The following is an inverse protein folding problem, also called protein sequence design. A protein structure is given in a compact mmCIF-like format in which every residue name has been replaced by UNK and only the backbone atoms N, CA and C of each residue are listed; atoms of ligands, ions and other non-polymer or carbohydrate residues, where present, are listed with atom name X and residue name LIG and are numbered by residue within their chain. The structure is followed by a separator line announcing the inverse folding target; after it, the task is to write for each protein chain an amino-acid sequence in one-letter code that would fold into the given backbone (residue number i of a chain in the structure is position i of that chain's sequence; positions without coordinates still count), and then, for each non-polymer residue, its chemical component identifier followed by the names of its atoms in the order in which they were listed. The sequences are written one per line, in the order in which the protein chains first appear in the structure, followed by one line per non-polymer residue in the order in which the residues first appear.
data_IF_844514747056
#
_entry.id   IF_844514747056
#
_cell.length_a   1.000
_cell.length_b   1.000
_cell.length_c   1.000
_cell.angle_alpha   90.00
_cell.angle_beta   90.00
_cell.angle_gamma   90.00
#
_symmetry.space_group_name_H-M   'P 1'
#
loop_
_entity.id
_entity.type
_entity.pdbx_description
1 polymer ?
#
# COMPACT_ATOMS: atom_id res chain seq x y z
N UNK A 1 18.55 19.21 -33.52
CA UNK A 1 17.63 18.06 -34.40
C UNK A 1 18.16 16.74 -33.72
N UNK A 2 19.38 16.47 -33.10
CA UNK A 2 19.65 14.54 -32.98
C UNK A 2 18.91 15.01 -31.42
N UNK A 3 19.25 15.58 -30.70
CA UNK A 3 18.50 15.52 -29.38
C UNK A 3 16.90 15.31 -28.92
N UNK A 4 16.17 16.81 -29.67
CA UNK A 4 14.88 16.38 -30.01
C UNK A 4 14.05 15.12 -30.60
N UNK A 5 15.21 14.47 -32.21
CA UNK A 5 14.39 13.39 -32.55
C UNK A 5 14.53 12.37 -31.58
N UNK A 6 15.45 12.30 -30.74
CA UNK A 6 15.86 11.23 -29.53
C UNK A 6 14.49 11.44 -28.69
N UNK A 7 14.21 12.31 -28.23
CA UNK A 7 13.60 12.45 -26.72
C UNK A 7 11.80 12.21 -27.58
N UNK A 8 11.36 12.92 -28.77
CA UNK A 8 10.05 12.00 -29.41
C UNK A 8 10.43 10.61 -29.58
N UNK A 9 11.31 9.98 -29.80
CA UNK A 9 11.24 8.43 -29.93
C UNK A 9 11.02 7.92 -28.28
N UNK A 10 11.67 8.18 -27.58
CA UNK A 10 11.04 7.81 -26.52
C UNK A 10 9.97 8.62 -25.47
N UNK A 11 8.85 9.25 -26.25
CA UNK A 11 7.72 9.88 -25.73
C UNK A 11 6.56 8.91 -26.48
N UNK A 12 6.80 8.44 -27.79
CA UNK A 12 6.25 7.57 -29.02
C UNK A 12 6.41 5.98 -28.24
N UNK A 13 7.38 5.83 -27.52
CA UNK A 13 7.62 4.33 -26.97
C UNK A 13 6.64 4.32 -25.79
N UNK A 14 6.54 5.51 -25.00
CA UNK A 14 5.64 5.26 -23.89
C UNK A 14 4.34 5.42 -24.29
N UNK A 15 3.74 6.21 -24.92
CA UNK A 15 2.49 6.52 -25.66
C UNK A 15 1.93 5.13 -26.36
N UNK A 16 2.99 4.46 -27.26
CA UNK A 16 2.86 2.91 -28.00
C UNK A 16 2.45 2.03 -26.32
N UNK A 17 3.17 2.24 -25.44
CA UNK A 17 3.08 1.16 -24.36
C UNK A 17 1.92 1.42 -23.15
N UNK A 18 1.66 2.89 -23.44
CA UNK A 18 0.06 3.74 -22.65
C UNK A 18 -0.95 2.80 -23.70
N UNK A 19 -0.95 3.05 -24.92
CA UNK A 19 -2.13 2.08 -25.83
C UNK A 19 -2.37 0.44 -25.80
N UNK A 20 -1.11 -0.03 -25.48
CA UNK A 20 -0.74 -1.34 -25.14
C UNK A 20 -2.06 -2.28 -24.01
N UNK A 21 -1.14 -1.11 -22.71
CA UNK A 21 -1.78 -1.52 -21.77
C UNK A 21 -3.37 -0.81 -21.19
N UNK A 22 -4.04 0.02 -21.87
CA UNK A 22 -5.10 0.58 -21.85
C UNK A 22 -6.08 -0.55 -22.58
N UNK A 23 -5.45 -0.82 -24.11
CA UNK A 23 -6.30 -2.27 -24.50
C UNK A 23 -5.68 -3.58 -23.62
N UNK A 24 -5.27 -3.87 -23.00
CA UNK A 24 -5.01 -4.70 -22.59
C UNK A 24 -6.09 -5.15 -21.08
N UNK A 25 -6.43 -3.63 -20.28
CA UNK A 25 -7.54 -3.41 -19.18
C UNK A 25 -8.37 -3.45 -19.75
N UNK A 26 -9.25 -3.21 -21.25
CA UNK A 26 -10.26 -3.18 -21.27
C UNK A 26 -10.39 -4.61 -22.21
N UNK A 27 -9.78 -5.28 -22.33
CA UNK A 27 -9.75 -6.92 -23.21
C UNK A 27 -9.77 -7.81 -21.77
N UNK A 28 -8.94 -7.86 -21.15
CA UNK A 28 -8.68 -8.90 -20.58
C UNK A 28 -9.27 -8.51 -18.76
N UNK A 29 -10.60 -7.34 -18.66
CA UNK A 29 -10.67 -7.14 -16.93
C UNK A 29 -11.52 -8.32 -16.21
N UNK A 30 -11.05 -8.44 -15.16
CA UNK A 30 -11.33 -9.66 -14.78
C UNK A 30 -13.10 -9.64 -14.39
N UNK A 31 -13.87 -11.03 -14.54
CA UNK A 31 -14.96 -11.07 -14.34
C UNK A 31 -15.14 -11.59 -12.57
N UNK A 32 -16.24 -11.38 -12.67
CA UNK A 32 -16.72 -11.71 -10.88
C UNK A 32 -16.55 -13.05 -10.48
N UNK A 33 -16.30 -14.01 -11.48
CA UNK A 33 -15.24 -14.90 -10.79
C UNK A 33 -14.31 -15.58 -11.18
N UNK A 34 -13.47 -14.03 -11.38
CA UNK A 34 -11.66 -14.25 -11.69
C UNK A 34 -11.43 -15.45 -9.85
N UNK A 35 -10.47 -15.65 -10.38
CA UNK A 35 -9.46 -15.88 -9.73
C UNK A 35 -8.64 -14.28 -8.66
N UNK A 36 -8.02 -14.56 -7.73
CA UNK A 36 -6.89 -13.68 -7.24
C UNK A 36 -5.71 -12.76 -8.17
N UNK A 37 -5.58 -13.98 -9.03
CA UNK A 37 -4.06 -13.92 -9.66
C UNK A 37 -4.49 -13.20 -10.91
N UNK A 38 -5.72 -13.22 -11.59
CA UNK A 38 -6.07 -12.60 -12.58
C UNK A 38 -6.39 -11.07 -12.19
N UNK A 39 -6.59 -10.58 -10.69
CA UNK A 39 -6.52 -9.26 -10.16
C UNK A 39 -5.46 -8.75 -10.03
N UNK A 40 -4.44 -9.46 -9.79
CA UNK A 40 -2.88 -9.36 -9.15
C UNK A 40 -2.33 -9.05 -10.81
N UNK A 41 -2.64 -9.51 -11.55
CA UNK A 41 -2.36 -9.07 -12.82
C UNK A 41 -2.84 -7.82 -13.23
N UNK A 42 -4.25 -7.62 -13.53
CA UNK A 42 -4.30 -6.40 -13.33
C UNK A 42 -4.36 -5.48 -12.48
N UNK A 43 -3.42 -5.53 -11.88
CA UNK A 43 -3.47 -4.57 -10.90
C UNK A 43 -1.77 -3.84 -11.39
N UNK A 44 -0.84 -4.68 -11.38
CA UNK A 44 0.38 -3.98 -11.95
C UNK A 44 -0.22 -3.45 -13.24
N UNK A 45 -0.99 -4.03 -14.39
CA UNK A 45 -1.26 -2.88 -15.77
C UNK A 45 -1.78 -1.40 -14.96
N UNK A 46 -2.69 -1.67 -14.37
CA UNK A 46 -3.54 -0.04 -13.82
C UNK A 46 -2.19 0.31 -13.01
N UNK A 47 -1.44 -0.13 -12.25
CA UNK A 47 -0.20 0.84 -11.64
C UNK A 47 0.59 1.43 -12.97
N UNK A 48 1.15 0.95 -13.93
CA UNK A 48 1.91 1.21 -14.67
C UNK A 48 1.06 1.72 -16.04
N UNK A 49 -0.07 1.69 -16.36
CA UNK A 49 -0.93 2.58 -17.06
C UNK A 49 -1.27 3.92 -16.27
N UNK A 50 -1.72 3.92 -14.75
CA UNK A 50 -1.51 5.38 -13.88
C UNK A 50 -0.28 6.44 -14.08
N UNK A 51 1.17 5.56 -13.75
CA UNK A 51 2.27 6.16 -13.96
C UNK A 51 2.65 6.87 -15.48
N UNK A 52 2.47 5.95 -16.36
CA UNK A 52 2.58 6.67 -17.55
C UNK A 52 1.76 7.58 -18.12
N UNK A 53 0.06 7.45 -17.66
CA UNK A 53 -0.65 8.80 -17.87
C UNK A 53 -0.74 10.20 -17.25
N UNK A 54 -0.13 9.76 -15.83
CA UNK A 54 0.69 11.04 -14.90
C UNK A 54 1.95 11.29 -15.77
N UNK A 55 3.11 10.62 -16.29
CA UNK A 55 4.00 11.47 -17.32
C UNK A 55 3.31 11.89 -18.36
N UNK A 56 2.52 11.29 -19.29
CA UNK A 56 2.29 11.51 -20.42
C UNK A 56 1.03 12.54 -20.89
N UNK A 57 0.38 12.94 -19.37
CA UNK A 57 -0.82 14.07 -19.67
C UNK A 57 -0.93 15.40 -20.40
N UNK A 58 0.27 15.93 -20.36
CA UNK A 58 0.52 17.25 -20.65
C UNK A 58 0.52 16.99 -22.47
N UNK A 59 0.98 15.39 -22.82
CA UNK A 59 0.96 15.26 -24.29
C UNK A 59 -0.46 14.49 -24.96
N UNK A 60 -1.38 14.32 -24.37
CA UNK A 60 -2.17 13.85 -24.63
C UNK A 60 -3.95 14.90 -24.72
N UNK A 61 -4.72 14.57 -25.63
CA UNK A 61 -6.07 15.44 -25.75
C UNK A 61 -6.62 14.66 -24.56
N UNK A 62 -7.44 16.05 -23.98
CA UNK A 62 -8.28 16.09 -23.09
C UNK A 62 -9.23 15.00 -23.01
N UNK A 63 -9.82 14.25 -24.03
CA UNK A 63 -10.67 13.74 -24.20
C UNK A 63 -10.29 12.36 -24.33
N UNK A 64 -9.68 11.84 -24.24
CA UNK A 64 -8.12 11.07 -24.61
C UNK A 64 -7.50 10.63 -23.24
N UNK A 65 -7.96 11.30 -22.07
CA UNK A 65 -7.15 11.65 -20.67
C UNK A 65 -8.55 10.97 -20.31
N UNK A 66 -9.81 11.35 -20.59
CA UNK A 66 -10.77 11.60 -20.10
C UNK A 66 -11.42 9.66 -20.05
N UNK A 67 -11.13 9.32 -21.32
CA UNK A 67 -11.44 7.86 -21.64
C UNK A 67 -10.44 7.02 -20.85
N UNK A 68 -9.49 7.14 -20.86
CA UNK A 68 -8.22 6.31 -20.07
C UNK A 68 -9.31 6.45 -18.27
N UNK A 69 -8.90 7.63 -17.66
CA UNK A 69 -9.59 7.79 -16.36
C UNK A 69 -11.01 6.97 -15.97
N UNK A 70 -11.88 7.05 -17.32
CA UNK A 70 -13.18 6.22 -17.18
C UNK A 70 -12.89 4.37 -17.08
N UNK A 71 -11.88 4.32 -17.71
CA UNK A 71 -11.62 2.66 -18.22
C UNK A 71 -10.92 2.25 -16.25
N UNK A 72 -10.12 3.11 -15.91
CA UNK A 72 -9.00 2.46 -14.56
C UNK A 72 -10.76 2.73 -14.17
N UNK A 73 -11.41 3.91 -13.36
CA UNK A 73 -12.40 3.67 -12.69
C UNK A 73 -13.27 2.48 -13.01
N UNK A 74 -14.17 2.46 -13.89
CA UNK A 74 -14.32 1.12 -14.83
C UNK A 74 -13.99 -0.30 -13.16
N UNK A 75 -12.96 -0.38 -13.95
CA UNK A 75 -11.83 -1.39 -13.44
C UNK A 75 -11.66 -1.55 -12.24
N UNK A 76 -11.67 -0.28 -11.35
CA UNK A 76 -11.64 -0.10 -9.61
C UNK A 76 -13.13 -0.44 -9.05
N UNK A 77 -14.08 -0.20 -10.08
CA UNK A 77 -15.26 -0.17 -8.97
C UNK A 77 -15.27 -2.05 -9.59
N UNK A 78 -15.04 -2.53 -10.48
CA UNK A 78 -15.35 -4.23 -10.72
C UNK A 78 -14.73 -4.79 -9.70
N UNK A 79 -13.58 -4.11 -9.48
CA UNK A 79 -12.71 -5.27 -8.30
C UNK A 79 -12.90 -4.98 -7.17
N UNK A 80 -14.13 -3.40 -6.80
CA UNK A 80 -14.36 -3.38 -5.14
C UNK A 80 -15.59 -4.77 -5.06
N UNK A 81 -16.40 -4.50 -6.28
CA UNK A 81 -17.53 -5.49 -6.03
C UNK A 81 -17.00 -6.90 -6.38
N UNK A 82 -15.93 -7.40 -6.72
CA UNK A 82 -15.34 -8.52 -6.61
C UNK A 82 -14.66 -8.80 -5.26
N UNK A 83 -14.20 -7.93 -4.61
CA UNK A 83 -13.16 -8.12 -3.62
C UNK A 83 -14.23 -8.31 -2.33
N UNK A 84 -15.29 -7.40 -2.33
CA UNK A 84 -16.22 -7.56 -1.29
C UNK A 84 -16.85 -9.15 -1.07
N UNK A 85 -16.98 -9.39 -1.93
CA UNK A 85 -17.75 -11.05 -1.94
C UNK A 85 -16.35 -12.09 -1.77
N UNK A 86 -15.49 -11.88 -1.93
CA UNK A 86 -13.77 -12.57 -2.10
C UNK A 86 -12.65 -12.33 -0.63
N UNK A 87 -13.15 -11.30 0.26
CA UNK A 87 -12.01 -10.99 1.00
C UNK A 87 -12.16 -11.86 2.40
N UNK A 88 -13.15 -12.57 2.52
CA UNK A 88 -13.15 -13.60 3.61
C UNK A 88 -12.55 -15.18 3.20
N UNK A 89 -13.23 -15.06 1.72
CA UNK A 89 -12.21 -16.50 1.39
C UNK A 89 -10.80 -16.38 1.29
N UNK A 90 -10.53 -14.66 0.74
CA UNK A 90 -8.64 -14.48 0.45
C UNK A 90 -8.32 -14.39 1.99
N UNK A 91 -8.90 -14.19 3.34
CA UNK A 91 -8.34 -14.45 4.32
C UNK A 91 -8.36 -15.94 5.14
N UNK A 92 -8.75 -16.30 4.36
CA UNK A 92 -8.90 -17.90 4.75
C UNK A 92 -7.57 -19.20 4.16
N UNK A 93 -7.60 -18.48 3.22
CA UNK A 93 -6.45 -19.34 2.25
C UNK A 93 -5.36 -19.18 3.11
N UNK A 94 -4.80 -20.73 2.77
CA UNK A 94 -3.25 -21.03 3.55
C UNK A 94 -2.58 -19.95 2.89
N UNK A 95 -1.01 -19.82 3.52
CA UNK A 95 -0.05 -19.08 3.32
C UNK A 95 0.92 -20.35 2.11
N UNK A 96 1.05 -20.16 0.74
CA UNK A 96 1.20 -21.27 -0.46
C UNK A 96 2.93 -20.78 -0.19
N UNK A 97 3.33 -19.78 -1.39
CA UNK A 97 4.28 -19.54 -1.99
C UNK A 97 5.00 -17.83 -1.62
N UNK A 98 4.23 -16.86 -0.96
CA UNK A 98 3.93 -15.66 -0.59
C UNK A 98 2.86 -15.16 0.22
N UNK A 99 2.84 -14.32 1.52
CA UNK A 99 1.74 -14.05 1.95
C UNK A 99 0.65 -13.39 0.75
N UNK A 100 -0.23 -14.18 1.06
CA UNK A 100 -1.57 -13.47 -0.03
C UNK A 100 -2.28 -12.09 0.84
N UNK A 101 -2.40 -12.15 2.03
CA UNK A 101 -2.58 -11.28 3.11
C UNK A 101 -2.11 -10.24 4.05
N UNK A 102 -2.13 -9.23 3.93
CA UNK A 102 -1.37 -8.89 4.85
C UNK A 102 -0.96 -9.12 6.39
N UNK A 103 -2.08 -9.70 6.94
CA UNK A 103 -1.52 -10.93 8.27
C UNK A 103 -1.18 -11.97 7.99
N UNK A 104 -0.71 -12.78 6.77
CA UNK A 104 0.46 -13.46 6.91
C UNK A 104 1.76 -13.04 6.53
N UNK A 105 1.62 -12.18 6.60
CA UNK A 105 3.43 -11.72 6.26
C UNK A 105 4.28 -12.12 7.65
N UNK A 106 4.18 -12.32 8.82
CA UNK A 106 5.04 -12.80 9.89
C UNK A 106 5.34 -14.24 9.47
N UNK A 107 4.06 -14.90 9.23
CA UNK A 107 4.10 -16.47 9.61
C UNK A 107 5.12 -16.96 8.04
N UNK A 108 4.83 -15.98 7.05
CA UNK A 108 5.93 -16.33 5.70
C UNK A 108 7.00 -16.09 6.73
N UNK A 109 7.75 -14.98 7.31
CA UNK A 109 8.95 -14.35 7.54
C UNK A 109 9.30 -15.82 8.44
N UNK A 110 8.80 -16.41 9.61
CA UNK A 110 9.35 -17.08 10.17
C UNK A 110 9.86 -18.82 9.18
N UNK A 111 8.66 -18.82 8.45
CA UNK A 111 9.30 -19.83 7.37
C UNK A 111 10.39 -19.74 6.61
N UNK A 112 10.52 -18.51 6.14
CA UNK A 112 12.04 -17.76 5.80
C UNK A 112 13.17 -18.06 6.33
N UNK A 113 12.96 -17.68 7.44
CA UNK A 113 14.21 -17.52 9.11
C UNK A 113 14.80 -18.91 9.21
N UNK A 114 13.84 -20.25 8.33
CA UNK A 114 14.77 -21.12 8.63
C UNK A 114 15.48 -21.48 7.61
N UNK A 115 16.08 -20.63 6.77
CA UNK A 115 16.95 -20.52 5.66
C UNK A 115 17.99 -19.89 5.77
N UNK A 116 17.48 -18.51 6.55
CA UNK A 116 18.49 -17.69 6.24
C UNK A 116 18.77 -16.91 7.34
N UNK A 117 19.77 -16.12 7.86
CA UNK A 117 20.36 -16.02 9.29
C UNK A 117 19.33 -14.43 9.80
N UNK A 118 18.92 -13.91 9.11
CA UNK A 118 18.56 -12.31 9.33
C UNK A 118 17.49 -11.96 8.56
N UNK A 119 17.03 -11.52 9.06
CA UNK A 119 15.52 -10.94 8.38
C UNK A 119 15.38 -9.55 8.62
N UNK A 120 14.54 -8.28 7.51
CA UNK A 120 14.11 -7.27 7.72
C UNK A 120 13.37 -7.20 7.37
N UNK A 121 11.88 -6.90 7.81
CA UNK A 121 10.34 -6.26 7.43
C UNK A 121 10.82 -5.06 7.76
N UNK A 122 10.62 -4.60 5.89
CA UNK A 122 10.46 -2.61 6.39
C UNK A 122 9.00 -2.46 5.38
N UNK A 123 8.25 -2.12 6.35
CA UNK A 123 6.98 -1.67 5.95
C UNK A 123 6.90 -0.16 5.33
N UNK A 124 6.80 -0.09 4.02
CA UNK A 124 6.68 1.33 3.69
C UNK A 124 4.99 1.98 4.40
N UNK A 125 4.71 3.00 5.17
CA UNK A 125 3.23 3.24 5.02
C UNK A 125 2.43 3.86 3.41
N UNK A 126 1.85 3.55 3.48
CA UNK A 126 0.70 3.69 1.77
C UNK A 126 1.73 3.51 1.06
N UNK A 127 2.21 2.78 0.59
CA UNK A 127 3.01 2.75 -0.46
C UNK A 127 2.10 2.12 -1.28
N UNK A 128 1.36 2.32 -2.73
CA UNK A 128 0.62 1.71 -3.87
C UNK A 128 1.78 1.57 -4.39
N UNK A 129 1.61 0.31 -5.73
CA UNK A 129 2.05 -0.48 -6.70
C UNK A 129 2.76 0.90 -7.74
N UNK A 130 1.78 1.65 -7.79
CA UNK A 130 1.95 2.57 -8.65
C UNK A 130 3.11 3.61 -8.30
N UNK A 131 3.15 3.74 -7.11
CA UNK A 131 4.78 4.36 -6.11
C UNK A 131 5.83 3.46 -6.23
N UNK A 132 5.48 2.11 -5.73
CA UNK A 132 6.47 0.90 -5.95
C UNK A 132 6.99 0.59 -7.15
N UNK A 133 6.40 0.98 -8.61
CA UNK A 133 7.00 1.53 -9.67
C UNK A 133 8.26 2.31 -9.74
N UNK A 134 8.56 3.06 -9.08
CA UNK A 134 9.05 4.80 -8.50
C UNK A 134 10.16 3.81 -7.68
N UNK A 135 10.26 3.73 -6.51
CA UNK A 135 10.57 3.00 -5.81
C UNK A 135 11.67 1.77 -6.07
N UNK A 136 11.58 1.05 -7.46
CA UNK A 136 12.08 0.22 -7.68
C UNK A 136 12.72 0.73 -8.58
N UNK A 137 12.68 1.56 -9.57
CA UNK A 137 13.63 2.08 -10.50
C UNK A 137 14.80 2.60 -9.68
N UNK A 138 14.81 3.67 -8.41
CA UNK A 138 15.94 4.22 -8.15
C UNK A 138 16.21 2.86 -7.14
N UNK A 139 15.78 2.00 -6.36
CA UNK A 139 16.66 1.05 -5.99
C UNK A 139 17.51 0.17 -6.97
N UNK A 140 17.03 -0.22 -8.51
CA UNK A 140 18.08 -0.91 -9.29
C UNK A 140 19.51 0.19 -9.70
N UNK A 141 18.99 1.29 -9.83
CA UNK A 141 20.10 2.42 -10.12
C UNK A 141 21.05 2.29 -8.93
N UNK A 142 20.77 2.25 -7.49
CA UNK A 142 21.55 2.91 -6.85
C UNK A 142 21.84 1.47 -5.94
N UNK A 143 20.86 0.27 -6.03
CA UNK A 143 21.90 -1.00 -5.57
C UNK A 143 22.33 -1.85 -6.45
N UNK A 144 23.72 -2.60 -5.82
CA UNK A 144 24.31 -3.65 -6.61
C UNK A 144 24.83 -4.80 -6.71
N UNK A 145 23.99 -5.70 -7.36
CA UNK A 145 24.37 -7.23 -7.02
C UNK A 145 22.95 -7.33 -5.98
N UNK A 146 21.83 -7.13 -6.75
CA UNK A 146 20.30 -7.45 -5.26
C UNK A 146 20.03 -8.46 -6.46
N UNK A 147 19.11 -9.45 -6.19
CA UNK A 147 17.91 -10.08 -6.50
C UNK A 147 16.77 -9.76 -5.93
N UNK A 148 16.02 -9.34 -6.81
CA UNK A 148 14.34 -8.51 -6.48
C UNK A 148 13.64 -9.79 -6.81
N UNK A 149 12.68 -10.43 -5.69
CA UNK A 149 11.17 -11.35 -6.54
C UNK A 149 9.98 -10.51 -5.74
N UNK A 150 9.36 -9.74 -6.96
CA UNK A 150 8.52 -9.33 -6.91
C UNK A 150 7.01 -10.14 -6.56
N UNK A 151 6.37 -10.17 -5.08
CA UNK A 151 4.89 -10.58 -4.78
C UNK A 151 3.98 -9.48 -4.86
N UNK A 152 2.97 -10.03 -4.83
CA UNK A 152 1.38 -8.99 -4.35
C UNK A 152 0.92 -9.17 -3.22
N UNK A 153 0.20 -8.26 -2.23
CA UNK A 153 -0.14 -9.36 -0.98
C UNK A 153 -1.85 -8.04 -1.32
N UNK A 154 -2.77 -8.19 -0.33
CA UNK A 154 -4.07 -7.39 -0.11
C UNK A 154 -4.18 -7.38 1.38
N UNK A 155 -4.48 -6.03 1.11
CA UNK A 155 -4.36 -5.01 2.45
C UNK A 155 -5.54 -5.29 3.32
N UNK A 156 -6.19 -4.87 4.18
CA UNK A 156 -7.62 -5.52 5.09
C UNK A 156 -8.68 -4.14 4.68
N UNK A 157 -9.28 -3.91 4.22
CA UNK A 157 -10.42 -3.03 4.19
C UNK A 157 -11.64 -3.15 5.43
N UNK A 158 -11.33 -2.03 6.04
CA UNK A 158 -10.81 -0.50 5.24
C UNK A 158 -8.93 -0.54 5.26
N UNK A 159 -8.38 0.05 4.54
CA UNK A 159 -7.21 0.47 4.62
C UNK A 159 -6.58 1.67 4.81
N UNK A 160 -6.91 1.18 6.59
CA UNK A 160 -6.62 2.00 7.41
C UNK A 160 -5.01 1.47 8.41
N UNK A 161 -3.97 2.53 8.76
CA UNK A 161 -2.47 2.45 8.85
C UNK A 161 -3.38 1.23 10.32
N UNK A 162 -3.74 1.67 11.17
CA UNK A 162 -3.91 1.33 12.38
C UNK A 162 -4.61 -0.51 12.23
N UNK A 163 -5.42 -0.96 11.13
CA UNK A 163 -5.88 -1.81 10.62
C UNK A 163 -4.93 -3.05 10.25
N UNK A 164 -4.72 -2.91 8.98
CA UNK A 164 -3.14 -3.43 8.43
C UNK A 164 -2.10 -3.66 8.66
N UNK A 165 -1.45 -2.51 9.18
CA UNK A 165 -0.33 -2.19 9.72
C UNK A 165 -0.16 -2.96 11.42
N UNK A 166 -0.83 -3.04 12.04
CA UNK A 166 -1.25 -4.06 13.32
C UNK A 166 -0.97 -5.29 12.90
N UNK A 167 -1.60 -5.75 11.91
CA UNK A 167 -2.39 -7.01 10.92
C UNK A 167 -0.81 -7.54 10.92
N UNK A 168 -0.01 -7.18 9.99
CA UNK A 168 1.27 -7.03 9.33
C UNK A 168 2.56 -7.19 10.96
N UNK A 169 1.96 -6.99 11.97
CA UNK A 169 3.39 -6.96 13.08
C UNK A 169 2.52 -7.92 14.26
N UNK A 170 1.35 -8.34 13.71
CA UNK A 170 0.18 -9.56 15.37
C UNK A 170 0.89 -10.68 14.72
N UNK A 171 0.31 -10.97 13.06
CA UNK A 171 -0.55 -12.00 12.24
C UNK A 171 -1.77 -12.41 12.44
N UNK A 172 -2.66 -11.58 13.73
CA UNK A 172 -3.74 -11.48 13.75
C UNK A 172 -4.75 -10.07 12.99
N UNK A 173 -6.10 -10.80 13.19
CA UNK A 173 -6.88 -9.67 12.73
C UNK A 173 -7.69 -8.74 13.55
N UNK A 174 -7.75 -7.63 12.87
CA UNK A 174 -8.49 -6.39 13.94
C UNK A 174 -9.05 -6.79 15.35
N UNK A 175 -9.88 -7.43 15.31
CA UNK A 175 -10.83 -8.12 16.70
C UNK A 175 -9.96 -8.44 17.77
N UNK A 176 -8.09 -8.73 17.54
CA UNK A 176 -7.58 -9.18 18.04
C UNK A 176 -6.81 -8.43 18.82
N UNK A 177 -7.30 -6.74 18.31
CA UNK A 177 -6.39 -5.53 18.38
C UNK A 177 -6.68 -5.02 20.22
N UNK A 178 -7.91 -5.12 20.68
CA UNK A 178 -8.26 -4.63 21.69
C UNK A 178 -8.19 -2.87 21.99
N UNK A 179 -8.00 -2.39 22.83
CA UNK A 179 -7.99 -1.07 23.07
C UNK A 179 -6.50 -0.23 22.01
N UNK A 180 -6.02 -1.00 21.17
CA UNK A 180 -5.04 -0.47 19.98
C UNK A 180 -5.93 -0.45 18.47
N UNK A 181 -7.07 -0.80 18.31
CA UNK A 181 -7.69 -0.72 17.46
C UNK A 181 -7.81 0.08 16.41
N UNK A 182 -8.03 1.50 17.03
CA UNK A 182 -8.03 2.41 16.14
C UNK A 182 -6.41 3.68 16.38
N UNK A 183 -5.19 2.68 16.43
CA UNK A 183 -4.00 3.46 16.92
C UNK A 183 -2.92 2.08 16.49
N UNK A 184 -1.72 3.14 16.80
CA UNK A 184 -0.42 2.18 15.86
C UNK A 184 0.04 2.00 17.43
N UNK A 185 -0.67 1.58 18.99
CA UNK A 185 0.63 1.41 19.98
C UNK A 185 0.66 0.12 20.26
N UNK A 186 -0.19 -0.91 20.06
CA UNK A 186 -0.26 -2.08 20.02
C UNK A 186 0.86 -2.88 19.26
N UNK A 187 1.86 -2.09 17.71
CA UNK A 187 2.22 -3.06 17.12
C UNK A 187 3.76 -4.08 17.98
N UNK A 188 4.91 -2.81 18.65
CA UNK A 188 5.65 -3.44 19.04
C UNK A 188 5.46 -4.62 20.05
N UNK A 189 4.52 -4.59 20.84
CA UNK A 189 3.58 -5.57 21.90
C UNK A 189 3.67 -6.53 21.45
N UNK A 190 3.08 -6.69 20.33
CA UNK A 190 2.45 -7.63 19.20
C UNK A 190 3.55 -8.40 18.55
N UNK A 191 4.47 -7.60 17.96
CA UNK A 191 5.45 -8.10 17.52
C UNK A 191 6.46 -9.01 17.48
N UNK A 192 7.12 -8.63 19.68
CA UNK A 192 7.20 -9.46 20.21
C UNK A 192 6.76 -10.45 20.56
N UNK A 193 5.38 -10.29 20.79
CA UNK A 193 4.46 -11.47 21.43
C UNK A 193 4.66 -12.57 20.32
N UNK A 194 4.38 -12.41 19.05
CA UNK A 194 4.44 -13.33 17.61
C UNK A 194 5.47 -13.85 17.68
N UNK A 195 6.97 -12.80 17.69
CA UNK A 195 8.54 -13.80 17.31
C UNK A 195 8.78 -14.44 18.96
N UNK A 196 8.38 -14.21 19.98
CA UNK A 196 8.61 -14.66 21.27
C UNK A 196 7.67 -16.49 21.23
N UNK A 197 6.35 -15.93 20.86
CA UNK A 197 5.66 -17.77 20.69
C UNK A 197 6.95 -18.45 19.40
N UNK A 198 7.68 -17.55 18.71
CA UNK A 198 8.55 -18.94 17.81
C UNK A 198 9.68 -18.97 18.43
N UNK A 199 10.19 -18.84 19.67
CA UNK A 199 11.27 -19.45 20.15
C UNK A 199 11.88 -18.34 19.98
N UNK A 200 11.97 -16.95 19.57
CA UNK A 200 13.04 -15.96 19.45
C UNK A 200 13.48 -15.07 20.60
N UNK A 201 14.46 -14.70 21.23
CA UNK A 201 14.63 -14.12 22.75
C UNK A 201 14.61 -12.45 22.02
N UNK A 202 14.12 -11.89 23.47
CA UNK A 202 13.64 -10.63 22.93
C UNK A 202 15.00 -9.38 22.31
N UNK A 203 15.98 -9.90 23.01
CA UNK A 203 17.74 -9.47 22.61
C UNK A 203 18.14 -9.74 20.80
N UNK A 204 17.32 -10.48 20.13
CA UNK A 204 17.36 -10.76 18.90
C UNK A 204 16.67 -9.93 17.92
N UNK A 205 15.81 -9.09 18.39
CA UNK A 205 14.54 -8.62 17.96
C UNK A 205 14.47 -7.22 17.89
N UNK A 206 13.83 -6.02 17.34
CA UNK A 206 13.59 -4.77 17.51
C UNK A 206 12.82 -4.77 16.13
N UNK A 207 11.81 -3.42 17.43
CA UNK A 207 10.88 -3.04 15.70
C UNK A 207 11.41 -1.02 15.74
N UNK A 208 11.18 -0.92 14.92
CA UNK A 208 11.62 0.92 14.78
C UNK A 208 10.51 1.15 13.82
N UNK A 209 10.20 2.30 14.42
CA UNK A 209 9.02 2.78 13.74
C UNK A 209 9.47 4.62 13.38
N UNK A 210 8.29 5.33 12.60
CA UNK A 210 8.70 6.46 12.35
C UNK A 210 9.70 7.15 11.50
N UNK A 211 10.54 6.08 10.60
CA UNK A 211 11.55 6.29 9.99
C UNK A 211 11.29 7.16 8.70
N UNK A 212 11.79 8.14 7.97
CA UNK A 212 11.86 9.20 7.00
C UNK A 212 12.69 8.50 6.58
N UNK A 213 14.07 8.21 6.35
CA UNK A 213 15.20 8.03 5.81
C UNK A 213 16.37 9.54 5.94
N UNK A 214 16.36 9.52 7.34
CA UNK A 214 17.34 10.60 7.60
C UNK A 214 18.82 10.06 7.87
N UNK A 215 19.74 10.84 8.22
CA UNK A 215 20.70 10.60 8.81
C UNK A 215 20.86 10.08 10.47
N UNK A 216 19.59 10.40 10.67
CA UNK A 216 19.42 10.41 12.54
C UNK A 216 18.68 8.91 11.94
N UNK A 217 18.02 8.47 11.43
CA UNK A 217 17.19 7.42 11.11
C UNK A 217 18.52 6.20 10.68
N UNK A 218 19.24 6.58 9.94
CA UNK A 218 19.94 5.32 9.75
C UNK A 218 21.22 5.30 10.76
N UNK A 219 21.57 6.08 11.62
CA UNK A 219 22.54 6.00 12.50
C UNK A 219 21.87 5.17 13.50
N UNK A 220 19.95 5.03 14.26
CA UNK A 220 19.10 4.51 14.61
C UNK A 220 19.47 3.32 13.78
N UNK A 221 19.34 2.96 13.03
CA UNK A 221 18.97 1.34 12.35
C UNK A 221 20.38 1.07 12.44
N UNK A 222 21.59 1.63 12.31
CA UNK A 222 23.15 0.95 12.49
C UNK A 222 23.36 0.34 14.06
N UNK A 223 22.46 0.80 14.26
CA UNK A 223 22.74 0.40 16.53
C UNK A 223 21.89 -0.70 16.73
N UNK A 224 21.03 -1.66 15.69
CA UNK A 224 20.04 -2.49 15.38
C UNK A 224 20.99 -3.69 14.53
N UNK A 225 21.72 -3.43 13.85
CA UNK A 225 21.94 -4.55 12.74
C UNK A 225 22.90 -5.77 13.20
N UNK A 226 22.90 -5.94 14.50
CA UNK A 226 22.93 -7.26 15.04
C UNK A 226 22.24 -7.86 15.47
N UNK A 227 20.73 -7.38 15.37
CA UNK A 227 19.75 -8.37 15.83
C UNK A 227 19.31 -9.00 14.28
N UNK A 228 18.83 -10.38 14.87
CA UNK A 228 18.23 -11.35 13.66
C UNK A 228 17.13 -11.08 12.96
N UNK A 229 15.95 -10.35 13.80
CA UNK A 229 15.07 -10.02 13.64
C UNK A 229 14.65 -8.77 13.15
N UNK A 230 14.53 -8.16 12.53
CA UNK A 230 14.22 -6.05 12.18
C UNK A 230 13.04 -6.25 11.69
N UNK A 231 11.94 -5.37 12.47
CA UNK A 231 11.00 -4.55 11.69
C UNK A 231 11.35 -2.83 11.70
N UNK A 232 10.92 -2.42 10.43
CA UNK A 232 11.25 -0.96 10.29
C UNK A 232 9.71 -0.78 9.61
N UNK A 233 9.59 0.44 10.38
CA UNK A 233 8.54 0.98 9.55
C UNK A 233 8.66 2.56 9.03
N UNK A 234 8.85 2.77 7.64
CA UNK A 234 8.79 4.09 6.69
C UNK A 234 7.68 4.99 6.60
N UNK A 235 7.28 5.86 7.48
CA UNK A 235 6.23 6.57 7.06
C UNK A 235 6.01 7.84 6.26
N UNK A 236 7.35 8.03 5.89
CA UNK A 236 7.51 8.95 4.43
C UNK A 236 6.82 8.92 3.34
N UNK A 237 6.16 8.06 2.91
CA UNK A 237 5.50 7.74 1.70
C UNK A 237 4.24 7.81 2.17
N UNK A 238 3.38 7.49 3.24
CA UNK A 238 2.22 8.20 3.65
C UNK A 238 1.85 9.73 4.02
N UNK A 239 3.27 10.20 4.36
CA UNK A 239 3.17 11.99 4.96
C UNK A 239 3.71 12.77 3.24
N UNK A 240 3.85 11.95 2.67
CA UNK A 240 4.24 12.31 1.37
C UNK A 240 2.49 12.64 0.42
N UNK A 241 1.97 11.22 0.41
CA UNK A 241 0.22 10.92 0.03
C UNK A 241 -0.43 11.98 0.48
N UNK A 242 -0.47 12.52 1.76
CA UNK A 242 -0.98 13.35 2.38
C UNK A 242 -0.93 15.26 2.14
N UNK A 243 0.39 15.21 1.93
CA UNK A 243 0.60 16.57 1.58
C UNK A 243 0.78 16.95 0.33
N UNK A 244 -0.06 15.95 -1.03
CA UNK A 244 0.40 16.07 -2.11
C UNK A 244 -0.32 17.06 -2.97
N UNK A 245 -0.44 17.82 -3.94
CA UNK A 245 -1.08 19.13 -4.42
C UNK A 245 -1.51 18.83 -5.65
N UNK A 246 -0.33 18.23 -6.53
CA UNK A 246 -0.13 18.16 -7.67
C UNK A 246 -0.20 16.66 -8.18
N UNK A 247 -0.92 16.21 -7.58
CA UNK A 247 -1.94 14.92 -7.81
C UNK A 247 -0.82 13.55 -8.04
N UNK A 248 -1.40 12.51 -9.15
CA UNK A 248 -0.01 11.61 -9.16
C UNK A 248 1.44 11.85 -9.45
N UNK A 249 1.21 13.38 -10.32
CA UNK A 249 2.56 13.26 -11.24
C UNK A 249 3.51 13.98 -10.24
N UNK A 250 2.77 14.46 -9.34
CA UNK A 250 3.64 15.33 -8.32
C UNK A 250 4.02 14.20 -7.50
N UNK A 251 3.02 12.88 -6.88
CA UNK A 251 3.50 12.47 -6.03
C UNK A 251 4.98 11.62 -6.84
N UNK A 252 5.20 11.17 -7.76
CA UNK A 252 6.14 10.14 -8.83
C UNK A 252 7.58 11.19 -8.72
N UNK A 253 7.55 12.57 -8.32
CA UNK A 253 8.59 13.13 -8.48
C UNK A 253 8.78 13.47 -6.91
N UNK A 254 7.86 13.92 -6.08
CA UNK A 254 8.36 13.59 -5.02
C UNK A 254 8.91 12.72 -3.82
N UNK A 255 8.67 11.24 -4.54
CA UNK A 255 9.14 10.20 -3.99
C UNK A 255 10.70 9.73 -4.71
N UNK A 256 10.36 10.26 -5.77
CA UNK A 256 12.11 10.09 -6.57
C UNK A 256 12.96 10.87 -6.07
N UNK A 257 12.70 12.64 -5.58
CA UNK A 257 13.73 13.23 -4.99
C UNK A 257 13.82 12.85 -2.84
N UNK A 258 12.70 11.91 -2.52
CA UNK A 258 13.22 11.79 -1.47
C UNK A 258 14.25 10.57 -1.65
N UNK A 259 13.98 9.46 -2.28
CA UNK A 259 14.78 8.11 -2.65
C UNK A 259 16.69 9.18 -2.85
N UNK A 260 16.49 10.15 -3.87
CA UNK A 260 17.78 10.74 -4.27
C UNK A 260 18.58 11.36 -3.25
N UNK A 261 17.56 12.12 -2.35
CA UNK A 261 18.27 13.16 -1.47
C UNK A 261 18.58 12.44 -0.28
N UNK A 262 17.64 11.66 -0.02
CA UNK A 262 17.59 10.90 1.40
C UNK A 262 18.27 10.28 1.81
N UNK A 263 18.02 9.23 2.92
CA UNK A 263 18.83 7.77 3.72
C UNK A 263 18.16 6.41 2.91
N UNK A 264 16.92 6.91 2.48
CA UNK A 264 15.77 5.54 2.73
C UNK A 264 16.75 4.01 1.90
N UNK A 265 17.34 4.51 1.55
CA UNK A 265 17.99 3.71 0.17
C UNK A 265 19.39 3.00 0.59
N UNK A 266 20.14 3.92 1.35
CA UNK A 266 21.20 3.48 2.53
C UNK A 266 20.80 3.06 3.92
N UNK A 267 19.82 2.93 4.42
CA UNK A 267 19.40 1.88 5.04
C UNK A 267 19.19 0.65 4.74
N UNK A 268 18.76 0.50 3.14
CA UNK A 268 17.97 -1.00 2.87
C UNK A 268 20.04 -1.22 2.46
N UNK A 269 20.62 -0.89 2.64
CA UNK A 269 21.92 -1.18 1.37
C UNK A 269 22.09 -1.43 2.97
N UNK A 270 22.96 -1.14 3.95
CA UNK A 270 23.21 -1.10 5.38
C UNK A 270 22.66 -2.57 5.78
N UNK A 271 21.38 -2.27 5.95
CA UNK A 271 21.02 -3.65 6.05
C UNK A 271 21.53 -5.41 5.29
N UNK A 272 21.30 -4.87 3.77
CA UNK A 272 21.67 -6.34 3.07
C UNK A 272 23.52 -6.39 3.43
N UNK A 273 23.80 -5.63 3.79
CA UNK A 273 25.45 -5.28 3.80
C UNK A 273 25.93 -6.31 5.01
N UNK A 274 24.94 -6.25 6.28
CA UNK A 274 25.03 -6.45 7.53
C UNK A 274 24.32 -8.03 7.59
N UNK A 275 23.67 -8.32 6.20
CA UNK A 275 23.77 -9.95 5.92
C UNK A 275 22.14 -10.34 6.28
N UNK A 276 21.12 -9.55 6.35
CA UNK A 276 19.81 -9.00 6.14
C UNK A 276 19.62 -10.20 4.81
N UNK A 277 17.92 -10.32 5.07
CA UNK A 277 17.44 -10.33 3.91
C UNK A 277 16.01 -9.45 3.76
N UNK A 278 15.80 -8.51 3.00
CA UNK A 278 14.96 -7.96 3.48
C UNK A 278 13.88 -8.25 2.26
N UNK A 279 12.50 -7.74 3.30
CA UNK A 279 10.77 -8.30 2.85
C UNK A 279 10.59 -6.49 3.26
N UNK A 280 10.23 -6.53 1.58
CA UNK A 280 9.40 -4.75 1.66
C UNK A 280 7.90 -5.26 1.53
N UNK A 281 7.49 -4.29 2.27
CA UNK A 281 5.78 -4.43 2.15
C UNK A 281 5.09 -3.64 2.30
N UNK A 282 3.70 -3.24 2.21
CA UNK A 282 2.73 -2.08 2.18
C UNK A 282 1.92 -2.51 3.53
N UNK A 283 1.42 -1.57 4.00
CA UNK A 283 -0.33 -1.91 4.58
C UNK A 283 -1.42 -1.37 4.30
N UNK A 284 -0.94 -0.64 3.00
CA UNK A 284 -2.08 -0.50 2.06
C UNK A 284 -1.14 1.03 0.88
N UNK A 285 -2.28 1.13 -0.04
CA UNK A 285 -1.65 1.90 -0.96
C UNK A 285 -2.13 2.85 -0.45
N UNK A 286 -2.49 4.16 -2.02
CA UNK A 286 -3.46 5.37 -1.75
C UNK A 286 -3.54 5.56 -3.62
N UNK A 287 -4.64 6.64 -3.51
CA UNK A 287 -5.56 6.54 -4.51
C UNK A 287 -5.36 8.51 -4.58
N UNK A 288 -5.65 9.03 -5.64
CA UNK A 288 -6.37 10.24 -6.35
C UNK A 288 -7.87 9.93 -5.70
N UNK A 289 -8.59 11.51 -5.23
CA UNK A 289 -9.78 11.15 -4.67
C UNK A 289 -10.49 12.68 -4.81
N UNK A 290 -11.18 13.07 -5.20
CA UNK A 290 -12.14 14.30 -5.08
C UNK A 290 -13.18 14.55 -3.75
N UNK A 291 -13.13 15.44 -2.92
CA UNK A 291 -14.19 15.52 -1.88
C UNK A 291 -15.37 15.51 -2.68
N UNK A 292 -16.50 14.61 -1.69
CA UNK A 292 -17.65 14.29 -1.78
C UNK A 292 -18.33 15.20 -0.99
N UNK A 293 -17.92 15.65 -0.14
CA UNK A 293 -18.50 16.62 1.18
C UNK A 293 -17.69 15.48 2.21
N UNK A 294 -18.17 16.52 3.55
CA UNK A 294 -17.97 16.09 5.01
C UNK A 294 -19.33 15.15 5.61
N UNK A 295 -19.23 14.15 5.84
CA UNK A 295 -20.54 13.60 6.94
C UNK A 295 -20.63 14.77 8.04
N UNK A 296 -21.76 14.85 8.70
CA UNK A 296 -22.09 15.83 9.46
C UNK A 296 -22.09 14.79 10.91
N UNK A 297 -21.00 14.38 11.97
CA UNK A 297 -20.81 13.21 12.36
C UNK A 297 -20.64 13.31 14.18
N UNK A 298 -20.14 14.66 13.97
CA UNK A 298 -19.72 15.43 15.53
C UNK A 298 -18.35 14.63 16.05
N UNK A 299 -18.33 14.22 17.19
CA UNK A 299 -16.86 14.01 17.70
C UNK A 299 -16.92 11.91 18.05
N UNK A 300 -18.44 11.31 17.44
CA UNK A 300 -18.76 10.15 17.95
C UNK A 300 -18.52 9.01 17.24
N UNK A 301 -17.10 9.34 16.32
CA UNK A 301 -16.39 8.81 15.27
C UNK A 301 -15.40 8.29 15.76
N UNK A 302 -14.67 6.77 15.75
CA UNK A 302 -13.68 6.32 16.11
C UNK A 302 -12.65 6.42 15.14
N UNK A 303 -12.74 6.67 14.26
CA UNK A 303 -12.14 6.99 12.89
C UNK A 303 -12.48 7.80 11.86
N UNK A 304 -11.97 9.57 11.81
CA UNK A 304 -12.51 9.96 10.45
C UNK A 304 -10.97 9.97 9.40
N UNK A 305 -11.14 8.87 8.88
CA UNK A 305 -9.77 8.22 7.49
C UNK A 305 -10.47 8.90 6.57
N UNK A 306 -9.77 9.90 5.50
CA UNK A 306 -10.34 10.59 4.48
C UNK A 306 -11.10 9.54 3.38
N UNK A 307 -10.99 8.29 3.48
CA UNK A 307 -12.07 7.70 2.69
C UNK A 307 -13.06 6.64 3.34
N UNK A 308 -12.43 6.47 4.79
CA UNK A 308 -13.25 5.43 5.69
C UNK A 308 -14.11 6.57 7.29
N UNK A 309 -15.19 5.51 7.45
CA UNK A 309 -15.63 5.70 8.58
C UNK A 309 -15.58 4.59 9.79
N UNK A 310 -15.98 4.55 11.08
CA UNK A 310 -16.01 3.62 11.99
C UNK A 310 -16.76 4.21 13.01
N UNK A 311 -18.39 3.50 13.28
CA UNK A 311 -19.04 3.34 14.18
C UNK A 311 -19.58 2.54 14.92
N UNK A 312 -19.46 2.93 16.42
CA UNK A 312 -20.15 1.57 17.31
C UNK A 312 -21.72 2.36 17.19
N UNK A 313 -22.44 3.43 17.17
CA UNK A 313 -23.63 3.84 17.34
C UNK A 313 -24.04 3.83 15.97
N UNK A 314 -25.47 2.88 16.10
CA UNK A 314 -25.98 2.89 14.92
C UNK A 314 -26.94 4.00 13.88
N UNK A 315 -27.20 4.84 14.84
CA UNK A 315 -28.09 6.37 14.50
C UNK A 315 -27.13 7.09 13.68
N UNK A 316 -26.06 7.33 14.14
CA UNK A 316 -24.99 7.87 13.74
C UNK A 316 -24.85 7.23 12.48
N UNK A 317 -24.59 6.32 12.31
CA UNK A 317 -24.29 5.45 10.84
C UNK A 317 -24.99 5.50 9.99
N UNK A 318 -26.60 5.30 10.24
CA UNK A 318 -27.65 5.51 9.48
C UNK A 318 -27.95 7.05 9.07
N UNK A 319 -27.68 8.18 9.70
CA UNK A 319 -27.38 9.18 9.19
C UNK A 319 -26.55 10.14 8.11
N UNK A 320 -24.93 9.63 8.50
CA UNK A 320 -23.90 9.46 7.90
C UNK A 320 -24.23 8.91 6.14
N UNK A 321 -24.64 7.50 6.54
CA UNK A 321 -25.39 6.54 4.91
C UNK A 321 -26.40 7.90 4.24
N UNK A 322 -27.49 8.64 4.87
CA UNK A 322 -28.35 9.48 4.22
C UNK A 322 -27.57 10.84 3.76
N UNK A 323 -26.11 11.27 4.31
CA UNK A 323 -25.74 12.62 4.30
C UNK A 323 -24.85 12.79 3.06
N UNK A 324 -24.30 11.70 2.63
CA UNK A 324 -23.32 11.75 1.29
C UNK A 324 -23.22 10.54 0.98
N UNK A 325 -22.59 10.27 -0.42
CA UNK A 325 -22.41 9.40 -1.12
C UNK A 325 -21.13 8.37 -0.73
N UNK A 326 -21.75 7.36 -0.16
CA UNK A 326 -20.75 5.93 0.65
C UNK A 326 -21.63 4.61 0.90
N UNK A 327 -20.36 3.93 0.71
CA UNK A 327 -20.84 2.28 0.71
C UNK A 327 -20.98 1.67 2.40
N UNK A 328 -21.65 1.03 2.79
CA UNK A 328 -21.31 -0.01 3.83
C UNK A 328 -20.66 -1.08 3.27
N UNK A 329 -19.95 -1.46 4.72
CA UNK A 329 -18.83 -2.27 3.91
C UNK A 329 -18.95 -3.38 4.97
N UNK A 330 -18.70 -4.48 4.93
CA UNK A 330 -18.68 -6.06 5.94
C UNK A 330 -17.77 -6.20 6.03
N UNK A 331 -16.78 -5.32 6.42
CA UNK A 331 -15.16 -5.48 7.09
C UNK A 331 -15.07 -7.42 7.18
N UNK A 332 -13.96 -7.98 7.01
CA UNK A 332 -13.69 -8.98 7.73
C UNK A 332 -12.22 -8.69 8.91
N UNK A 333 -12.51 -9.34 10.31
CA UNK A 333 -12.04 -9.44 11.03
C UNK A 333 -12.13 -8.10 12.22
N UNK A 334 -13.11 -7.06 12.03
CA UNK A 334 -13.28 -6.51 12.92
C UNK A 334 -14.33 -6.53 14.21
N UNK A 335 -13.99 -6.33 15.73
CA UNK A 335 -15.07 -6.69 16.26
C UNK A 335 -16.63 -6.28 16.43
N UNK A 336 -17.43 -7.27 16.53
CA UNK A 336 -19.26 -6.86 16.60
C UNK A 336 -19.59 -5.51 16.87
N UNK A 337 -19.88 -5.70 16.32
CA UNK A 337 -20.84 -4.21 16.61
C UNK A 337 -20.21 -2.77 16.20
N UNK A 338 -18.63 -3.30 15.37
CA UNK A 338 -18.22 -1.84 14.56
C UNK A 338 -19.39 -1.99 12.91
N UNK A 339 -19.75 -0.71 12.81
CA UNK A 339 -20.19 -0.61 11.36
C UNK A 339 -19.09 0.42 10.64
N UNK A 340 -18.98 -0.19 9.01
CA UNK A 340 -17.90 0.84 8.68
C UNK A 340 -18.61 1.37 7.49
N UNK A 341 -18.67 2.62 6.93
CA UNK A 341 -18.90 3.48 5.92
C UNK A 341 -17.61 4.03 4.93
N UNK A 342 -17.45 3.25 4.03
CA UNK A 342 -16.43 3.66 3.11
C UNK A 342 -16.73 4.88 1.75
N UNK A 343 -16.08 5.87 1.54
CA UNK A 343 -15.95 6.77 0.06
C UNK A 343 -16.62 5.89 -1.01
N UNK A 344 -17.56 6.15 -1.87
CA UNK A 344 -18.09 5.59 -2.94
C UNK A 344 -17.18 5.98 -4.85
N UNK A 345 -16.23 5.12 -5.05
CA UNK A 345 -15.22 5.18 -6.33
C UNK A 345 -14.50 5.89 -5.89
N UNK A 346 -14.11 7.63 -6.57
CA UNK A 346 -12.87 7.77 -6.51
C UNK A 346 -13.23 9.19 -5.41
N UNK A 347 -13.92 9.43 -4.67
CA UNK A 347 -14.37 10.62 -3.76
C UNK A 347 -14.00 10.08 -2.36
N UNK A 348 -14.00 11.45 -1.95
CA UNK A 348 -13.21 11.17 -0.77
C UNK A 348 -14.19 12.22 0.66
N UNK A 349 -13.87 11.62 1.72
CA UNK A 349 -15.09 12.44 2.42
C UNK A 349 -14.34 14.20 3.50
N UNK A 350 -14.05 14.59 2.09
CA UNK A 350 -13.02 16.16 2.35
C UNK A 350 -14.25 17.21 1.66
N UNK A 351 -13.78 18.26 1.44
CA UNK A 351 -14.74 19.29 0.86
C UNK A 351 -15.01 19.28 -0.41
N UNK A 352 -16.39 19.45 -0.62
CA UNK A 352 -16.49 19.29 -2.11
C UNK A 352 -15.79 19.55 -3.06
N UNK A 353 -15.31 19.19 -4.16
CA UNK A 353 -14.40 19.51 -5.28
C UNK A 353 -13.21 20.33 -5.27
N UNK A 354 -12.58 20.17 -3.58
CA UNK A 354 -11.25 19.12 -3.00
C UNK A 354 -10.65 18.02 -3.65
N UNK A 355 -9.19 18.30 -4.30
CA UNK A 355 -8.68 16.97 -4.92
C UNK A 355 -7.82 16.60 -3.82
N UNK A 356 -7.22 15.57 -3.38
CA UNK A 356 -6.31 15.05 -2.94
C UNK A 356 -5.75 13.41 -3.01
N UNK A 357 -4.44 13.41 -2.75
CA UNK A 357 -4.21 12.18 -2.63
C UNK A 357 -4.41 11.29 -0.80
N UNK A 358 -4.76 10.49 -0.87
CA UNK A 358 -5.42 9.50 0.11
C UNK A 358 -5.57 7.73 0.33
N UNK A 359 -6.07 7.42 1.13
CA UNK A 359 -6.55 6.31 1.87
C UNK A 359 -8.04 5.92 2.38
N UNK A 360 -8.02 4.71 2.57
CA UNK A 360 -8.91 4.28 3.91
C UNK A 360 -10.46 3.59 3.34
N UNK A 361 -10.33 3.44 1.62
CA UNK A 361 -11.29 2.82 1.07
C UNK A 361 -11.01 1.26 0.90
N UNK A 362 -11.36 1.29 -1.02
CA UNK A 362 -11.62 -0.05 -0.83
C UNK A 362 -10.75 -0.41 -2.65
N UNK A 363 -10.81 0.67 -3.38
CA UNK A 363 -9.89 0.53 -4.44
C UNK A 363 -8.88 -0.14 -4.58
N UNK A 364 -8.73 -0.69 -5.71
CA UNK A 364 -7.60 -1.71 -6.26
C UNK A 364 -6.32 -0.86 -5.89
N UNK A 365 -5.76 0.17 -6.08
CA UNK A 365 -4.61 0.70 -5.99
C UNK A 365 -4.79 1.16 -4.24
N UNK A 366 -5.64 1.61 -3.50
CA UNK A 366 -5.59 0.97 -2.08
C UNK A 366 -5.13 -0.46 -1.65
N UNK A 367 -5.80 -1.47 -2.07
CA UNK A 367 -6.16 -2.87 -1.34
C UNK A 367 -4.87 -3.75 -2.26
N UNK A 368 -4.16 -3.52 -3.28
CA UNK A 368 -3.21 -4.52 -3.94
C UNK A 368 -1.90 -3.69 -3.59
N UNK A 369 -1.29 -4.60 -2.60
CA UNK A 369 -0.20 -3.65 -2.20
C UNK A 369 0.97 -4.45 -2.56
N UNK A 370 2.67 -3.86 -3.08
CA UNK A 370 3.78 -4.72 -3.49
C UNK A 370 4.45 -5.46 -1.66
N UNK A 371 4.68 -6.94 -2.22
CA UNK A 371 5.39 -7.57 -1.25
C UNK A 371 6.59 -8.11 -1.95
N UNK A 372 7.81 -7.42 -0.96
CA UNK A 372 8.87 -7.98 -2.36
C UNK A 372 10.04 -8.34 -1.38
N UNK A 373 10.96 -9.31 -1.76
CA UNK A 373 12.01 -9.72 -1.37
C UNK A 373 12.73 -9.57 -2.02
N UNK A 374 14.05 -8.90 -1.23
CA UNK A 374 15.39 -8.13 -2.11
C UNK A 374 16.07 -9.20 -1.27
N UNK A 375 17.36 -9.84 -1.66
CA UNK A 375 18.74 -10.32 -1.12
C UNK A 375 20.19 -10.37 -2.21
N UNK A 376 20.61 -10.28 -1.16
CA UNK A 376 22.34 -10.10 -2.01
C UNK A 376 22.35 -10.93 -3.22
N UNK A 377 23.01 -10.80 -4.51
CA UNK A 377 23.72 -11.98 -5.45
C UNK A 377 24.83 -12.08 -4.80
N UNK A 378 24.97 -13.22 -4.55
CA UNK A 378 26.66 -13.79 -4.63
C UNK A 378 27.45 -13.94 -5.18
#
# INVERSE_FOLDING_TARGET
WVVCGILDDHDAVRERKLEKLVCLLKNDQPGEKADYRSWQRTALRLAETRKLLASLEHLLAPERILQIQNLLQSVSDSFINWYERKQGTLASLFLVSHPLMVQQIPQYLVLQKASCKKIALVVFDGLSLEQWLTVKEALYEKLKAIKMEEYLTFALVPTLTSLSRQAIFSGELPYQFGGSLFNNRGEEKSWRAFWSRQGLSAGKLALLKGLRGSEEDLARVRQHLHREVLGLVVDQVDRLVHAQQLGPAGMHQDIKLWLEQGKAIDILEELLAAGFDLYLASDHGSTYATGGGRPDEGCLVETKGERARLYTQEEIYKQALKSIPCRPWNAIGLPEGLRVLLAEGDTAFVNKGEKIMTHGGSSIEEVIVPFIKIVREE
#
